data_IF_668132802408
#
_entry.id   IF_668132802408
#
_cell.length_a   1.000
_cell.length_b   1.000
_cell.length_c   1.000
_cell.angle_alpha   90.00
_cell.angle_beta   90.00
_cell.angle_gamma   90.00
#
_symmetry.space_group_name_H-M   'P 1'
#
loop_
_entity.id
_entity.type
_entity.pdbx_description
1 polymer ?
#
# COMPACT_ATOMS: atom_id res chain seq x y z
N UNK A 1 -92.64 -41.44 21.61
CA UNK A 1 -92.61 -41.13 22.48
C UNK A 1 -91.53 -42.24 23.60
N UNK A 2 -90.54 -41.60 24.70
CA UNK A 2 -89.77 -42.10 25.48
C UNK A 2 -89.37 -44.09 25.06
N UNK A 3 -88.27 -44.15 25.79
CA UNK A 3 -87.23 -43.50 26.90
C UNK A 3 -86.44 -44.95 27.33
N UNK A 4 -85.24 -44.41 27.88
CA UNK A 4 -84.01 -45.42 27.64
C UNK A 4 -82.20 -44.93 27.27
N UNK A 5 -81.24 -44.67 27.96
CA UNK A 5 -81.48 -45.08 29.40
C UNK A 5 -80.99 -46.81 29.74
N UNK A 6 -79.75 -46.99 30.25
CA UNK A 6 -78.01 -46.20 30.48
C UNK A 6 -77.03 -47.39 30.23
N UNK A 7 -76.12 -47.22 30.11
CA UNK A 7 -74.87 -46.22 30.46
C UNK A 7 -73.61 -46.28 30.06
N UNK A 8 -71.99 -45.97 30.61
CA UNK A 8 -71.72 -44.92 31.20
C UNK A 8 -70.12 -44.75 30.35
N UNK A 9 -69.45 -43.62 31.39
CA UNK A 9 -67.89 -43.56 31.09
C UNK A 9 -67.29 -41.83 30.99
N UNK A 10 -66.48 -41.82 32.57
CA UNK A 10 -65.27 -40.98 32.29
C UNK A 10 -64.33 -40.06 31.22
N UNK A 11 -63.74 -39.48 31.32
CA UNK A 11 -64.10 -37.89 31.89
C UNK A 11 -62.71 -37.14 31.42
N UNK A 12 -62.57 -36.09 31.41
CA UNK A 12 -61.36 -34.84 30.77
C UNK A 12 -60.24 -34.99 30.43
N UNK A 13 -59.95 -34.17 29.92
CA UNK A 13 -58.64 -33.03 29.96
C UNK A 13 -57.05 -33.86 29.19
N UNK A 14 -55.96 -33.21 28.67
CA UNK A 14 -55.70 -31.60 28.72
C UNK A 14 -55.09 -31.40 27.37
N UNK A 15 -55.15 -30.00 27.27
CA UNK A 15 -54.57 -29.35 26.11
C UNK A 15 -53.69 -29.68 25.00
N UNK A 16 -53.35 -29.28 23.76
CA UNK A 16 -52.09 -29.17 22.88
C UNK A 16 -52.14 -28.25 21.27
N UNK A 17 -52.47 -27.11 21.42
CA UNK A 17 -52.08 -26.41 20.55
C UNK A 17 -51.38 -25.77 20.10
N UNK A 18 -50.24 -25.70 18.90
CA UNK A 18 -51.36 -24.91 17.32
C UNK A 18 -49.60 -24.75 16.52
N UNK A 19 -49.86 -24.85 15.49
CA UNK A 19 -50.63 -24.91 14.60
C UNK A 19 -50.28 -25.53 13.05
N UNK A 20 -51.15 -25.18 12.05
CA UNK A 20 -50.30 -25.42 10.46
C UNK A 20 -49.90 -24.11 9.80
N UNK A 21 -49.05 -24.82 8.79
CA UNK A 21 -48.73 -23.97 8.16
C UNK A 21 -47.88 -24.61 6.41
N UNK A 22 -48.22 -23.93 5.55
CA UNK A 22 -48.53 -24.19 4.32
C UNK A 22 -47.55 -24.47 2.74
N UNK A 23 -47.91 -24.68 2.06
CA UNK A 23 -46.70 -25.08 1.04
C UNK A 23 -46.24 -24.07 0.08
N UNK A 24 -44.70 -23.19 -0.20
CA UNK A 24 -44.25 -23.15 -1.25
C UNK A 24 -42.86 -23.86 -0.95
N UNK A 25 -42.04 -24.52 -2.00
CA UNK A 25 -42.44 -24.45 -3.61
C UNK A 25 -41.07 -24.00 -4.05
N UNK A 26 -39.97 -24.96 -4.53
CA UNK A 26 -38.69 -25.01 -4.92
C UNK A 26 -38.38 -24.64 -5.79
N UNK A 27 -37.93 -23.08 -6.28
CA UNK A 27 -37.42 -21.98 -7.15
C UNK A 27 -35.95 -22.00 -7.14
N UNK A 28 -35.19 -22.80 -8.02
CA UNK A 28 -33.74 -23.19 -8.04
C UNK A 28 -33.21 -22.05 -8.67
N UNK A 29 -32.86 -21.12 -7.61
CA UNK A 29 -32.08 -19.41 -8.58
C UNK A 29 -31.01 -19.89 -8.96
N UNK A 30 -30.37 -19.92 -10.32
CA UNK A 30 -29.06 -20.02 -10.88
C UNK A 30 -28.44 -18.86 -10.01
N UNK A 31 -27.38 -19.10 -9.52
CA UNK A 31 -26.50 -18.45 -8.99
C UNK A 31 -25.60 -17.51 -10.55
N UNK A 32 -25.87 -16.47 -10.40
CA UNK A 32 -25.21 -15.48 -11.56
C UNK A 32 -23.79 -15.31 -10.87
N UNK A 33 -22.38 -15.38 -12.08
CA UNK A 33 -21.38 -15.56 -11.71
C UNK A 33 -20.98 -13.85 -11.10
N UNK A 34 -20.37 -13.73 -10.32
CA UNK A 34 -20.55 -12.31 -9.90
C UNK A 34 -19.05 -11.37 -10.72
N UNK A 35 -19.89 -10.21 -11.68
CA UNK A 35 -19.43 -10.06 -13.01
C UNK A 35 -18.34 -8.81 -12.21
N UNK A 36 -18.08 -8.30 -11.47
CA UNK A 36 -16.87 -7.62 -10.83
C UNK A 36 -15.70 -7.84 -10.01
N UNK A 37 -14.81 -7.39 -9.77
CA UNK A 37 -13.15 -7.85 -8.66
C UNK A 37 -14.04 -7.26 -7.52
N UNK A 38 -15.25 -6.58 -7.46
CA UNK A 38 -15.03 -5.89 -6.05
C UNK A 38 -16.37 -6.89 -5.54
N UNK A 39 -17.71 -7.25 -5.69
CA UNK A 39 -18.39 -8.59 -5.83
C UNK A 39 -17.84 -9.75 -5.04
N UNK A 40 -16.78 -10.50 -6.05
CA UNK A 40 -16.01 -11.74 -5.58
C UNK A 40 -15.71 -11.24 -4.24
N UNK A 41 -14.61 -10.06 -3.43
CA UNK A 41 -14.23 -10.00 -2.71
C UNK A 41 -15.25 -9.29 -1.43
N UNK A 42 -16.60 -8.79 -2.05
CA UNK A 42 -17.36 -8.97 -0.52
C UNK A 42 -17.93 -9.71 -0.08
N UNK A 43 -18.44 -11.43 -0.90
CA UNK A 43 -18.74 -12.63 -0.55
C UNK A 43 -17.90 -13.51 0.24
N UNK A 44 -16.12 -13.47 0.06
CA UNK A 44 -15.43 -13.68 0.43
C UNK A 44 -14.93 -13.57 2.12
N UNK A 45 -15.55 -12.25 2.37
CA UNK A 45 -15.37 -11.80 3.59
C UNK A 45 -13.99 -10.96 3.77
N UNK A 46 -12.96 -11.66 3.31
CA UNK A 46 -11.04 -11.03 3.71
C UNK A 46 -10.90 -9.35 3.62
N UNK A 47 -11.87 -8.85 3.44
CA UNK A 47 -11.68 -7.47 3.01
C UNK A 47 -10.59 -6.72 3.97
N UNK A 48 -10.74 -6.65 5.26
CA UNK A 48 -9.87 -6.00 6.06
C UNK A 48 -9.07 -6.86 7.19
N UNK A 49 -9.29 -8.15 7.55
CA UNK A 49 -8.27 -8.99 8.60
C UNK A 49 -7.01 -9.00 7.74
N UNK A 50 -7.01 -9.52 6.64
CA UNK A 50 -5.80 -9.88 5.93
C UNK A 50 -4.90 -8.65 6.07
N UNK A 51 -4.96 -7.51 5.45
CA UNK A 51 -4.57 -6.07 5.87
C UNK A 51 -3.96 -5.97 6.91
N UNK A 52 -5.00 -6.28 8.38
CA UNK A 52 -4.61 -5.96 9.63
C UNK A 52 -3.13 -7.27 9.96
N UNK A 53 -3.35 -8.62 9.61
CA UNK A 53 -2.63 -9.63 10.46
C UNK A 53 -1.01 -9.03 9.67
N UNK A 54 -0.82 -9.37 8.03
CA UNK A 54 0.66 -8.43 7.67
C UNK A 54 1.18 -7.35 7.87
N UNK A 55 0.12 -6.39 8.28
CA UNK A 55 0.68 -4.83 9.15
C UNK A 55 1.21 -5.71 10.28
N UNK A 56 0.57 -6.31 11.14
CA UNK A 56 1.21 -6.31 12.84
C UNK A 56 2.31 -7.58 12.45
N UNK A 57 2.33 -8.31 11.62
CA UNK A 57 3.71 -9.20 11.52
C UNK A 57 4.71 -8.73 10.87
N UNK A 58 4.73 -7.10 10.15
CA UNK A 58 5.57 -6.69 9.67
C UNK A 58 6.18 -5.31 10.51
N UNK A 59 5.11 -5.13 11.70
CA UNK A 59 5.53 -3.91 12.65
C UNK A 59 6.48 -5.32 13.78
N UNK A 60 6.03 -6.13 14.17
CA UNK A 60 6.56 -7.50 14.53
C UNK A 60 8.10 -7.70 14.39
N UNK A 61 8.33 -7.72 12.87
CA UNK A 61 9.19 -7.59 12.23
C UNK A 61 10.30 -6.36 12.16
N UNK A 62 9.57 -5.68 13.03
CA UNK A 62 10.75 -4.66 13.07
C UNK A 62 11.02 -3.27 12.32
N UNK A 63 9.66 -3.57 11.36
CA UNK A 63 9.97 -2.65 10.12
C UNK A 63 9.14 -0.99 9.77
N UNK A 64 9.59 0.23 9.51
CA UNK A 64 9.58 0.67 7.90
C UNK A 64 7.76 0.97 8.40
N UNK A 65 6.80 1.46 9.16
CA UNK A 65 5.75 2.45 9.50
C UNK A 65 6.10 3.83 10.27
N UNK A 66 5.68 4.71 10.01
CA UNK A 66 5.47 5.91 11.17
C UNK A 66 4.08 6.52 11.30
N UNK A 67 3.54 6.74 12.36
CA UNK A 67 2.60 7.34 12.50
C UNK A 67 2.52 9.10 12.11
N UNK A 68 1.79 9.48 11.00
CA UNK A 68 1.18 10.72 10.73
C UNK A 68 0.02 11.31 10.75
N UNK A 69 -0.31 12.11 11.43
CA UNK A 69 -2.27 12.80 11.36
C UNK A 69 -3.04 11.51 12.11
N UNK A 70 -2.81 10.35 12.83
CA UNK A 70 -3.29 9.66 13.66
C UNK A 70 -3.61 8.44 12.33
N UNK A 71 -3.01 8.34 11.81
CA UNK A 71 -2.61 7.44 10.84
C UNK A 71 -1.25 6.69 10.22
N UNK A 72 -1.20 5.22 10.55
CA UNK A 72 0.09 4.82 10.30
C UNK A 72 0.41 4.91 8.64
N UNK A 73 1.21 5.39 8.14
CA UNK A 73 1.84 5.23 6.93
C UNK A 73 3.35 4.46 6.30
N UNK A 74 3.16 3.28 5.78
CA UNK A 74 4.56 2.62 5.17
C UNK A 74 5.52 3.51 4.61
N UNK A 75 6.35 3.49 5.46
CA UNK A 75 7.88 4.02 4.42
C UNK A 75 7.87 2.76 3.63
N UNK A 76 8.79 3.64 2.43
CA UNK A 76 9.33 3.11 1.09
C UNK A 76 10.93 3.69 0.92
N UNK A 77 11.74 3.09 0.44
CA UNK A 77 13.13 3.50 0.46
C UNK A 77 13.39 3.97 -0.63
N UNK A 78 14.30 5.49 -0.84
CA UNK A 78 14.20 5.92 -2.44
C UNK A 78 15.65 5.96 -1.93
N UNK A 79 16.31 6.04 -3.44
CA UNK A 79 17.63 6.58 -4.00
C UNK A 79 17.55 8.06 -4.61
N UNK A 80 18.45 9.02 -4.31
CA UNK A 80 18.29 10.03 -5.15
C UNK A 80 19.67 10.85 -5.80
N UNK A 81 19.62 10.97 -6.76
CA UNK A 81 21.20 10.90 -7.18
C UNK A 81 21.07 12.54 -8.01
N UNK A 82 21.92 13.48 -7.29
CA UNK A 82 22.17 14.70 -7.92
C UNK A 82 23.91 14.83 -8.64
N UNK A 83 23.62 16.00 -9.55
CA UNK A 83 24.89 16.24 -10.56
C UNK A 83 24.73 17.81 -10.20
N UNK A 84 25.83 18.13 -8.96
CA UNK A 84 26.00 19.92 -8.96
C UNK A 84 27.33 20.07 -10.32
N UNK A 85 27.12 21.46 -10.56
CA UNK A 85 28.30 21.75 -11.02
C UNK A 85 29.57 21.82 -10.72
N UNK A 86 30.37 21.50 -11.54
CA UNK A 86 31.58 21.46 -11.53
C UNK A 86 32.62 22.33 -11.13
N UNK A 87 31.83 23.19 -11.66
CA UNK A 87 32.76 24.79 -11.25
C UNK A 87 32.58 25.24 -9.52
N UNK A 88 31.82 24.80 -8.43
CA UNK A 88 31.46 24.72 -7.46
C UNK A 88 32.68 24.48 -6.74
N UNK A 89 32.97 25.39 -5.94
CA UNK A 89 34.52 25.20 -5.13
C UNK A 89 33.86 24.28 -3.89
N UNK A 90 34.65 23.35 -3.20
CA UNK A 90 34.37 22.37 -2.19
C UNK A 90 33.47 23.22 -1.12
N UNK A 91 33.77 24.22 -0.50
CA UNK A 91 33.40 24.98 0.82
C UNK A 91 31.90 25.24 0.12
N UNK A 92 31.27 25.66 -1.10
CA UNK A 92 29.87 25.92 -1.27
C UNK A 92 29.19 24.80 -1.48
N UNK A 93 30.23 23.55 -2.08
CA UNK A 93 29.90 22.16 -2.45
C UNK A 93 29.17 21.49 -1.53
N UNK A 94 29.82 21.23 -0.41
CA UNK A 94 29.77 21.04 1.48
C UNK A 94 28.83 21.85 1.67
N UNK A 95 28.30 23.20 1.19
CA UNK A 95 27.07 24.04 1.94
C UNK A 95 25.67 23.42 1.36
N UNK A 96 25.85 23.23 0.02
CA UNK A 96 24.90 22.81 -0.89
C UNK A 96 24.53 21.27 -0.13
N UNK A 97 25.87 20.23 0.16
CA UNK A 97 24.58 18.59 0.26
C UNK A 97 24.83 18.66 1.39
N UNK A 98 24.80 19.51 2.82
CA UNK A 98 24.50 19.90 3.64
C UNK A 98 22.86 20.48 3.80
N UNK A 99 23.24 21.11 2.70
CA UNK A 99 21.83 22.22 2.89
C UNK A 99 21.07 20.75 2.30
N UNK A 100 20.88 20.30 1.53
CA UNK A 100 19.88 19.05 0.70
C UNK A 100 20.00 17.68 2.21
N UNK A 101 20.63 17.21 2.86
CA UNK A 101 20.42 16.47 4.10
C UNK A 101 19.99 17.26 5.03
N UNK A 102 19.54 18.36 5.29
CA UNK A 102 18.88 19.05 6.29
C UNK A 102 17.60 18.92 5.98
N UNK A 103 17.35 19.38 4.45
CA UNK A 103 16.21 19.12 4.23
C UNK A 103 15.43 18.19 4.12
N UNK A 104 16.65 17.11 3.53
CA UNK A 104 15.71 15.32 3.87
C UNK A 104 15.45 15.19 5.13
N UNK A 105 16.27 15.57 6.09
CA UNK A 105 16.02 15.21 7.65
C UNK A 105 14.79 15.76 8.20
N UNK A 106 14.51 16.79 7.58
CA UNK A 106 13.81 17.57 8.53
C UNK A 106 12.29 17.86 7.77
N UNK A 107 11.97 17.41 6.68
CA UNK A 107 10.60 17.49 5.59
C UNK A 107 11.16 15.76 4.92
N UNK A 108 11.81 15.27 4.62
CA UNK A 108 11.49 13.85 3.80
C UNK A 108 11.36 12.97 4.68
N UNK A 109 12.32 12.79 5.30
CA UNK A 109 12.23 11.49 5.99
C UNK A 109 13.68 11.11 6.34
N UNK A 110 14.05 9.73 7.06
CA UNK A 110 15.23 9.40 7.71
C UNK A 110 16.37 9.04 5.95
N UNK A 111 17.39 9.39 6.41
CA UNK A 111 18.53 9.40 5.81
C UNK A 111 19.26 7.69 6.19
N UNK A 112 19.29 6.78 5.27
CA UNK A 112 20.06 5.72 5.25
C UNK A 112 21.73 5.41 5.31
N UNK A 113 22.05 6.25 4.24
CA UNK A 113 23.53 6.04 3.31
C UNK A 113 23.52 7.15 2.25
N UNK A 114 25.21 8.11 2.56
CA UNK A 114 25.18 8.55 1.38
C UNK A 114 26.52 8.18 0.61
N UNK A 115 26.74 9.03 -0.41
CA UNK A 115 28.13 8.90 -1.37
C UNK A 115 28.04 9.66 -1.83
N UNK A 116 29.42 10.22 -1.91
CA UNK A 116 30.12 10.82 -3.12
C UNK A 116 30.72 10.05 -4.14
N UNK A 117 30.65 10.35 -5.39
CA UNK A 117 30.93 9.83 -6.67
C UNK A 117 31.83 10.49 -7.44
N UNK A 118 32.22 11.67 -7.17
CA UNK A 118 33.20 12.41 -7.96
C UNK A 118 33.04 13.15 -9.02
N UNK A 119 33.66 14.17 -9.72
CA UNK A 119 33.36 14.79 -11.07
C UNK A 119 33.30 13.51 -12.11
N UNK A 120 32.75 13.38 -12.93
CA UNK A 120 32.05 12.94 -14.46
C UNK A 120 31.76 13.63 -15.37
N UNK A 121 32.05 12.87 -16.38
CA UNK A 121 31.71 13.71 -18.18
C UNK A 121 30.39 13.30 -17.70
N UNK A 122 29.59 14.35 -18.73
CA UNK A 122 28.11 13.96 -18.90
C UNK A 122 28.07 13.66 -20.15
N UNK A 123 26.63 12.33 -20.37
CA UNK A 123 26.86 12.37 -22.10
C UNK A 123 26.48 13.09 -23.12
N UNK A 124 25.71 14.79 -22.76
CA UNK A 124 25.55 15.95 -23.04
C UNK A 124 25.69 16.70 -22.72
N UNK A 125 25.84 18.10 -22.90
CA UNK A 125 25.98 19.62 -21.98
C UNK A 125 25.04 20.06 -21.25
N UNK A 126 24.76 20.36 -19.74
CA UNK A 126 23.77 20.95 -19.41
C UNK A 126 24.22 22.16 -18.56
N UNK A 127 23.44 22.88 -18.67
CA UNK A 127 23.95 24.16 -18.75
C UNK A 127 25.28 24.94 -19.50
N UNK A 128 25.74 24.12 -20.33
CA UNK A 128 27.16 24.52 -20.42
C UNK A 128 28.07 23.40 -20.25
N UNK A 129 28.01 22.97 -18.97
CA UNK A 129 29.18 22.05 -18.45
C UNK A 129 28.33 20.42 -19.20
N UNK A 130 30.23 20.21 -19.43
CA UNK A 130 30.57 18.78 -20.20
C UNK A 130 30.60 17.92 -18.29
N UNK A 131 30.77 18.09 -17.60
CA UNK A 131 31.08 17.18 -16.96
C UNK A 131 30.22 17.52 -15.38
N UNK A 132 30.15 17.09 -14.05
CA UNK A 132 28.85 17.11 -13.05
C UNK A 132 29.78 16.32 -11.92
N UNK A 133 29.50 16.85 -10.65
CA UNK A 133 30.15 15.88 -9.52
C UNK A 133 28.80 15.19 -8.77
N UNK A 134 28.59 14.20 -8.64
CA UNK A 134 27.74 13.22 -8.25
C UNK A 134 27.65 12.91 -7.16
N UNK A 135 26.72 12.96 -6.60
CA UNK A 135 26.26 12.16 -5.14
C UNK A 135 25.40 11.73 -5.22
N UNK A 136 24.99 10.95 -4.39
CA UNK A 136 24.00 9.82 -3.92
C UNK A 136 23.47 9.32 -2.77
N UNK A 137 22.12 9.68 -2.13
CA UNK A 137 21.79 9.68 -0.74
C UNK A 137 20.53 8.62 -0.73
N UNK A 138 20.52 7.31 0.00
CA UNK A 138 19.71 6.50 -0.06
C UNK A 138 18.34 6.74 1.50
N UNK A 139 17.00 7.26 1.01
CA UNK A 139 16.13 7.21 2.37
C UNK A 139 15.10 6.93 2.53
N UNK A 140 14.53 6.66 3.51
CA UNK A 140 13.27 6.66 3.78
C UNK A 140 11.91 7.66 3.69
N UNK A 141 11.03 7.70 3.17
CA UNK A 141 9.95 8.50 3.30
C UNK A 141 8.70 7.70 3.15
N UNK A 142 7.31 8.21 3.18
CA UNK A 142 6.17 7.79 3.19
C UNK A 142 5.95 8.33 1.56
N UNK A 143 6.91 9.45 0.94
CA UNK A 143 6.44 9.72 -0.62
C UNK A 143 5.72 10.70 -0.79
N UNK A 144 5.07 11.54 0.51
CA UNK A 144 5.01 13.05 0.22
C UNK A 144 5.86 13.62 0.12
N UNK A 145 7.57 13.87 0.76
CA UNK A 145 8.55 14.47 0.78
C UNK A 145 9.09 14.24 -0.30
N UNK A 146 9.10 13.83 -1.30
CA UNK A 146 9.46 14.28 -2.64
C UNK A 146 8.96 15.00 -3.65
N UNK A 147 7.94 15.23 -3.17
CA UNK A 147 7.43 16.58 -4.19
C UNK A 147 7.98 18.04 -3.37
N UNK A 148 8.40 18.10 -2.14
CA UNK A 148 9.29 18.94 -1.63
C UNK A 148 10.40 18.46 -1.88
N UNK A 149 11.30 18.02 -1.81
CA UNK A 149 12.47 17.77 -2.07
C UNK A 149 12.66 18.07 -3.59
N UNK A 150 11.78 17.93 -4.68
CA UNK A 150 12.00 18.31 -6.25
C UNK A 150 11.71 19.71 -5.93
N UNK A 151 10.74 20.54 -5.47
CA UNK A 151 10.81 21.74 -5.40
C UNK A 151 11.82 22.64 -4.97
N UNK A 152 12.40 22.30 -3.99
CA UNK A 152 13.87 22.52 -3.40
C UNK A 152 15.09 22.39 -4.39
N UNK A 153 15.13 21.52 -4.90
CA UNK A 153 16.50 20.94 -5.59
C UNK A 153 15.91 21.91 -7.23
N UNK A 154 14.83 22.42 -7.15
CA UNK A 154 14.49 23.30 -8.41
C UNK A 154 14.86 24.68 -8.41
N UNK A 155 14.81 25.27 -6.92
CA UNK A 155 15.46 26.19 -6.59
C UNK A 155 16.58 26.84 -6.73
N UNK A 156 17.68 25.31 -6.45
CA UNK A 156 18.96 25.41 -6.26
C UNK A 156 19.79 25.40 -7.17
N UNK A 157 20.07 26.65 -8.01
CA UNK A 157 20.94 26.73 -9.29
C UNK A 157 22.02 26.23 -9.19
N UNK A 158 22.86 25.59 -8.79
CA UNK A 158 23.61 25.26 -8.64
C UNK A 158 23.29 23.18 -9.33
N UNK A 159 22.52 23.01 -9.07
CA UNK A 159 21.72 21.57 -9.19
C UNK A 159 22.04 21.79 -11.01
N UNK A 160 22.64 21.01 -11.67
CA UNK A 160 22.29 20.82 -13.11
C UNK A 160 21.55 19.77 -13.39
N UNK A 161 21.56 18.53 -12.34
CA UNK A 161 20.35 17.68 -12.65
C UNK A 161 19.84 16.96 -11.52
N UNK A 162 18.89 16.14 -10.97
CA UNK A 162 18.30 15.24 -10.36
C UNK A 162 18.07 13.61 -10.79
N UNK A 163 18.07 12.99 -9.89
CA UNK A 163 16.85 11.72 -10.25
C UNK A 163 16.46 10.96 -8.77
N UNK A 164 15.22 10.82 -8.43
CA UNK A 164 14.72 10.17 -7.54
C UNK A 164 14.14 8.70 -7.97
N UNK A 165 14.31 7.79 -7.61
CA UNK A 165 14.12 6.45 -7.73
C UNK A 165 13.27 6.08 -6.61
N UNK A 166 12.27 4.92 -6.65
CA UNK A 166 12.06 4.17 -5.41
C UNK A 166 12.25 3.38 -5.64
N UNK A 167 13.35 2.78 -4.87
CA UNK A 167 14.01 1.14 -5.01
C UNK A 167 13.21 0.21 -4.69
N UNK A 168 12.04 0.05 -4.23
CA UNK A 168 11.21 -0.57 -4.11
C UNK A 168 10.28 -1.56 -4.87
N UNK A 169 10.56 -2.57 -5.26
CA UNK A 169 9.59 -3.70 -6.10
C UNK A 169 8.48 -3.50 -5.76
N UNK A 170 7.55 -3.00 -5.98
CA UNK A 170 5.94 -3.25 -5.57
C UNK A 170 5.72 -4.46 -5.96
N UNK A 171 5.19 -5.66 -4.80
CA UNK A 171 4.87 -7.09 -5.09
C UNK A 171 3.33 -6.85 -4.58
N UNK A 172 2.57 -6.10 -5.52
CA UNK A 172 1.02 -6.17 -5.67
C UNK A 172 0.43 -7.07 -5.67
N UNK A 173 -0.98 -7.74 -5.12
CA UNK A 173 -1.43 -8.96 -5.36
C UNK A 173 -1.47 -9.01 -7.11
N UNK A 174 -1.77 -8.10 -7.98
CA UNK A 174 -1.61 -8.18 -9.28
C UNK A 174 -0.54 -8.21 -10.03
N UNK A 175 0.89 -8.17 -9.32
CA UNK A 175 1.97 -8.42 -9.72
C UNK A 175 2.50 -9.99 -9.38
N UNK A 176 1.90 -10.27 -8.13
CA UNK A 176 1.59 -11.88 -7.71
C UNK A 176 0.86 -12.82 -8.42
N UNK A 177 -0.37 -12.16 -8.97
CA UNK A 177 -0.99 -12.79 -9.77
C UNK A 177 -0.52 -13.26 -11.17
N UNK A 178 0.06 -11.60 -11.94
CA UNK A 178 0.10 -12.08 -13.29
C UNK A 178 2.23 -12.91 -13.03
N UNK A 179 2.64 -12.61 -12.36
CA UNK A 179 3.70 -13.89 -12.31
C UNK A 179 3.36 -15.30 -12.10
N UNK A 180 2.42 -15.54 -11.23
CA UNK A 180 1.75 -16.93 -11.14
C UNK A 180 1.52 -17.02 -12.76
N UNK A 181 0.42 -16.85 -13.12
CA UNK A 181 -0.56 -16.74 -14.19
C UNK A 181 0.40 -16.82 -15.43
N UNK A 182 2.41 -16.37 -15.46
CA UNK A 182 3.02 -16.55 -16.30
C UNK A 182 3.71 -17.72 -16.30
N UNK A 183 3.71 -18.23 -15.24
CA UNK A 183 4.41 -19.89 -15.09
C UNK A 183 3.38 -20.99 -15.73
N UNK A 184 2.30 -20.69 -14.93
CA UNK A 184 1.28 -21.93 -15.29
C UNK A 184 0.43 -21.69 -16.87
N UNK A 185 1.19 -20.16 -17.62
CA UNK A 185 0.91 -20.32 -19.08
C UNK A 185 2.00 -20.45 -19.75
N UNK A 186 3.31 -21.28 -19.18
CA UNK A 186 4.42 -21.43 -20.15
C UNK A 186 4.85 -22.79 -19.64
N UNK A 187 4.18 -23.55 -19.27
CA UNK A 187 3.61 -25.16 -19.03
C UNK A 187 2.90 -25.83 -20.15
#
# INVERSE_FOLDING_TARGET
>A
MKKGENEAGNFEQSEGQEPKESRVGEESKEVEKPSSLREIKEAEGEKEEYISEKIKKAIEEGKNFIEEKGRLKRLKDYEFTVVISPDLGEKKEKELIDAIRDFIERKVGKIIYERSEGERELAYKIKKYNRGKFFCIEYKSTGRGEQELRKFLETEEHVLRYLIVRKEKVETKGHIWRAKMRKELSQ
#
